data_IF_111636715263
#
_entry.id   IF_111636715263
#
_cell.length_a   1.000
_cell.length_b   1.000
_cell.length_c   1.000
_cell.angle_alpha   90.00
_cell.angle_beta   90.00
_cell.angle_gamma   90.00
#
_symmetry.space_group_name_H-M   'P 1'
#
loop_
_entity.id
_entity.type
_entity.pdbx_description
1 polymer ?
#
# COMPACT_ATOMS: atom_id res chain seq x y z
N UNK A 1 6.88 1.85 -5.47
CA UNK A 1 8.02 2.21 -5.01
C UNK A 1 8.52 3.31 -4.17
N UNK A 2 7.90 4.27 -3.84
CA UNK A 2 7.71 5.73 -3.76
C UNK A 2 8.21 6.09 -2.47
N UNK A 3 9.18 5.40 -1.58
CA UNK A 3 9.92 5.75 -0.06
C UNK A 3 8.71 5.72 1.13
N UNK A 4 7.33 5.12 0.54
CA UNK A 4 6.40 5.38 1.44
C UNK A 4 6.57 3.79 2.17
N UNK A 5 7.02 3.53 3.84
CA UNK A 5 7.52 2.47 4.62
C UNK A 5 6.27 2.35 5.82
N UNK A 6 5.61 1.09 5.95
CA UNK A 6 4.89 0.83 6.97
C UNK A 6 5.08 -0.25 7.89
N UNK A 7 4.12 -0.32 8.70
CA UNK A 7 4.13 -1.36 9.38
C UNK A 7 2.91 -2.17 9.32
N UNK A 8 2.65 -3.86 9.58
CA UNK A 8 1.79 -4.24 9.15
C UNK A 8 0.87 -4.28 10.63
N UNK A 9 -0.14 -3.67 11.12
CA UNK A 9 -1.02 -3.55 11.82
C UNK A 9 -1.79 -4.37 12.25
N UNK A 10 -2.42 -4.86 11.25
CA UNK A 10 -3.71 -5.95 11.42
C UNK A 10 -3.83 -6.30 10.20
N UNK A 11 -3.95 -8.34 10.63
CA UNK A 11 -4.53 -8.96 9.48
C UNK A 11 -6.25 -8.98 9.73
N UNK A 12 -7.13 -8.60 8.39
CA UNK A 12 -8.23 -9.10 8.65
C UNK A 12 -8.86 -10.03 7.98
N UNK A 13 -9.63 -11.00 8.21
CA UNK A 13 -10.48 -11.26 7.22
C UNK A 13 -11.02 -11.00 5.76
N UNK A 14 -10.99 -12.22 4.60
CA UNK A 14 -11.47 -11.36 3.83
C UNK A 14 -12.85 -10.76 3.34
N UNK A 15 -13.88 -11.48 3.76
CA UNK A 15 -15.13 -10.80 4.17
C UNK A 15 -15.03 -9.29 4.50
N UNK A 16 -13.95 -9.13 5.82
CA UNK A 16 -14.28 -7.79 6.48
C UNK A 16 -13.69 -6.54 5.55
N UNK A 17 -12.95 -7.06 4.27
CA UNK A 17 -12.00 -6.01 3.59
C UNK A 17 -13.17 -5.28 2.73
N UNK A 18 -12.89 -4.20 2.56
CA UNK A 18 -13.46 -3.61 1.65
C UNK A 18 -13.85 -4.08 0.15
N UNK A 19 -14.58 -4.28 -0.25
CA UNK A 19 -15.16 -5.30 -1.68
C UNK A 19 -15.22 -3.93 -3.13
N UNK A 20 -15.27 -4.01 -4.59
CA UNK A 20 -15.53 -3.25 -5.28
C UNK A 20 -17.08 -4.02 -5.92
N UNK A 21 -17.82 -3.20 -6.72
CA UNK A 21 -18.82 -3.75 -7.36
C UNK A 21 -18.97 -4.76 -8.04
N UNK A 22 -17.87 -5.34 -8.30
CA UNK A 22 -17.68 -7.19 -8.79
C UNK A 22 -17.76 -8.33 -8.08
N UNK A 23 -17.57 -7.49 -6.64
CA UNK A 23 -17.46 -8.76 -5.18
C UNK A 23 -15.53 -8.78 -4.86
N UNK A 24 -14.73 -7.74 -5.93
CA UNK A 24 -13.38 -8.44 -5.31
C UNK A 24 -13.22 -7.93 -4.07
N UNK A 25 -12.68 -8.23 -3.07
CA UNK A 25 -11.99 -7.81 -2.08
C UNK A 25 -11.18 -6.97 -2.05
N UNK A 26 -10.48 -5.67 -1.60
CA UNK A 26 -9.25 -5.04 -1.73
C UNK A 26 -8.33 -5.96 -0.66
N UNK A 27 -6.39 -5.75 -0.88
CA UNK A 27 -5.71 -6.58 -0.55
C UNK A 27 -4.84 -5.87 1.14
N UNK A 28 -5.15 -4.75 0.34
CA UNK A 28 -4.35 -3.30 1.26
C UNK A 28 -4.96 -2.21 1.45
N UNK A 29 -5.01 -1.52 2.66
CA UNK A 29 -5.83 0.02 3.11
C UNK A 29 -4.22 0.79 3.05
N UNK A 30 -4.61 1.46 2.61
CA UNK A 30 -3.25 2.65 3.30
C UNK A 30 -3.80 3.67 3.30
N UNK A 31 -3.18 4.57 4.54
CA UNK A 31 -3.50 6.31 4.92
C UNK A 31 -3.41 7.09 3.82
N UNK A 32 -4.24 7.37 3.48
CA UNK A 32 -3.75 9.12 2.09
C UNK A 32 -3.44 10.22 2.33
N UNK A 33 -3.35 9.89 4.41
CA UNK A 33 -2.33 11.58 4.55
C UNK A 33 -1.20 11.36 4.60
N UNK A 34 -0.23 10.21 4.64
CA UNK A 34 0.67 10.10 3.51
C UNK A 34 1.37 10.66 2.99
N UNK A 35 0.53 10.63 1.61
CA UNK A 35 0.65 11.17 0.28
C UNK A 35 0.66 12.63 0.11
N UNK A 36 -0.14 13.85 0.55
CA UNK A 36 0.09 14.98 0.41
C UNK A 36 1.31 15.34 1.09
N UNK A 37 1.78 15.25 2.87
CA UNK A 37 2.53 15.34 3.50
C UNK A 37 3.84 14.70 3.29
N UNK A 38 4.17 14.03 1.92
CA UNK A 38 5.40 13.74 1.77
C UNK A 38 5.94 13.82 0.21
N UNK A 39 4.44 14.39 -0.27
CA UNK A 39 4.80 14.72 -1.80
C UNK A 39 5.34 13.83 -3.00
N UNK A 40 4.87 12.33 -2.68
CA UNK A 40 4.86 11.53 -3.36
C UNK A 40 3.78 11.32 -4.35
N UNK A 41 3.49 11.88 -5.03
CA UNK A 41 2.58 12.09 -6.03
C UNK A 41 2.82 10.49 -7.10
N UNK A 42 3.74 10.11 -7.24
CA UNK A 42 4.20 8.82 -8.22
C UNK A 42 3.79 7.48 -7.20
N UNK A 43 3.09 7.94 -6.14
CA UNK A 43 2.68 6.79 -5.82
C UNK A 43 0.57 6.61 -5.99
N UNK A 44 -0.16 7.93 -5.96
CA UNK A 44 -1.49 7.36 -6.55
C UNK A 44 -1.08 7.52 -8.44
N UNK A 45 0.19 8.21 -8.67
CA UNK A 45 0.27 7.49 -10.56
C UNK A 45 0.45 6.13 -11.17
N UNK A 46 1.29 5.35 -9.74
CA UNK A 46 1.46 3.98 -9.81
C UNK A 46 0.21 3.30 -9.64
N UNK A 47 -0.85 3.66 -8.83
CA UNK A 47 -1.63 2.67 -8.13
C UNK A 47 -2.85 2.95 -9.96
N UNK A 48 -2.83 4.18 -10.38
CA UNK A 48 -3.52 4.24 -11.30
C UNK A 48 -3.27 3.60 -12.43
N UNK A 49 -1.92 4.04 -13.05
CA UNK A 49 -1.94 3.02 -14.00
C UNK A 49 -2.03 1.55 -14.03
N UNK A 50 -1.81 0.77 -12.50
CA UNK A 50 -1.63 -0.23 -12.31
C UNK A 50 -2.73 -1.05 -12.51
N UNK A 51 -4.28 0.03 -12.49
CA UNK A 51 -5.43 -0.78 -12.08
C UNK A 51 -5.50 -0.23 -13.80
N UNK A 52 -5.34 0.68 -14.60
CA UNK A 52 -5.62 0.66 -16.15
C UNK A 52 -5.05 -0.97 -16.63
N UNK A 53 -3.92 -1.05 -16.29
CA UNK A 53 -3.15 -2.55 -16.72
C UNK A 53 -3.61 -3.40 -16.11
N UNK A 54 -4.48 -3.57 -15.38
CA UNK A 54 -5.27 -4.99 -14.81
C UNK A 54 -6.36 -5.48 -16.12
N UNK A 55 -6.79 -4.68 -16.57
CA UNK A 55 -8.02 -5.03 -17.31
C UNK A 55 -7.44 -5.01 -18.86
N UNK A 56 -6.39 -4.77 -19.57
CA UNK A 56 -5.35 -5.00 -20.63
C UNK A 56 -5.38 -6.45 -21.30
N UNK A 57 -6.11 -7.66 -21.50
CA UNK A 57 -5.80 -8.79 -22.20
C UNK A 57 -4.59 -9.25 -21.57
N UNK A 58 -4.96 -9.90 -20.38
CA UNK A 58 -3.46 -10.71 -19.76
C UNK A 58 -3.03 -10.18 -18.76
N UNK A 59 -2.72 -9.41 -18.78
CA UNK A 59 -1.95 -8.93 -17.51
C UNK A 59 -0.62 -7.74 -18.46
N UNK A 60 -0.77 -6.91 -19.50
CA UNK A 60 0.02 -6.59 -19.86
C UNK A 60 1.26 -5.55 -19.16
N UNK A 61 2.20 -6.20 -19.14
CA UNK A 61 3.18 -5.26 -18.11
C UNK A 61 3.72 -4.14 -19.45
N UNK A 62 3.34 -2.45 -18.15
CA UNK A 62 4.16 -1.44 -18.70
C UNK A 62 5.30 -0.76 -18.39
N UNK A 63 5.88 -0.36 -19.33
CA UNK A 63 7.43 0.64 -18.93
C UNK A 63 7.07 2.01 -18.89
N UNK A 64 7.26 2.54 -18.02
CA UNK A 64 8.20 4.08 -18.21
C UNK A 64 9.10 4.67 -17.45
N UNK A 65 10.07 4.77 -18.52
CA UNK A 65 11.00 5.57 -18.26
C UNK A 65 11.43 6.75 -17.16
N UNK A 66 12.31 6.62 -16.28
CA UNK A 66 12.72 7.49 -15.36
C UNK A 66 12.32 8.71 -15.41
N UNK A 67 12.65 9.71 -16.66
CA UNK A 67 12.68 10.97 -16.64
C UNK A 67 11.73 11.43 -18.16
N UNK A 68 11.29 10.24 -18.86
CA UNK A 68 10.52 10.24 -20.06
C UNK A 68 8.87 9.22 -19.84
N UNK A 69 8.19 9.80 -18.69
CA UNK A 69 7.60 8.42 -18.36
C UNK A 69 6.06 8.89 -18.68
N UNK A 70 4.91 8.00 -18.63
CA UNK A 70 4.03 8.27 -18.87
C UNK A 70 3.35 9.47 -18.08
N UNK A 71 2.84 10.64 -18.95
CA UNK A 71 1.88 11.51 -18.61
C UNK A 71 0.78 11.61 -17.88
N UNK A 72 0.52 12.24 -16.88
CA UNK A 72 -0.81 12.12 -16.62
C UNK A 72 -2.07 12.32 -17.79
N UNK A 73 -1.62 12.84 -18.37
CA UNK A 73 -2.57 12.97 -19.52
C UNK A 73 -3.22 11.27 -19.91
N UNK A 74 -1.83 10.62 -20.35
CA UNK A 74 -1.93 9.19 -20.72
C UNK A 74 -2.42 8.44 -19.82
N UNK A 75 -1.73 8.27 -18.88
CA UNK A 75 -2.37 7.77 -17.35
C UNK A 75 -4.25 7.61 -17.37
N UNK A 76 -4.62 8.89 -17.40
CA UNK A 76 -5.90 8.89 -17.36
C UNK A 76 -6.92 8.52 -18.62
N UNK A 77 -6.30 8.99 -20.03
CA UNK A 77 -6.49 8.19 -20.92
C UNK A 77 -6.78 6.83 -21.00
N UNK A 78 -5.89 5.98 -20.66
CA UNK A 78 -5.69 4.84 -20.22
C UNK A 78 -6.46 4.42 -19.14
N UNK A 79 -7.12 4.58 -18.48
CA UNK A 79 -7.93 4.24 -17.36
C UNK A 79 -9.36 4.41 -17.73
N UNK A 80 -9.83 5.59 -18.63
CA UNK A 80 -11.07 5.85 -20.01
C UNK A 80 -10.96 4.86 -20.62
N UNK A 81 -10.18 4.20 -21.61
CA UNK A 81 -9.95 3.42 -22.54
C UNK A 81 -10.06 1.44 -21.74
N UNK A 82 -10.48 1.58 -20.67
CA UNK A 82 -10.66 0.54 -19.96
C UNK A 82 -12.08 0.55 -18.87
N UNK A 83 -12.66 1.73 -19.40
CA UNK A 83 -14.02 1.89 -18.85
C UNK A 83 -14.08 2.20 -17.07
N UNK A 84 -13.07 3.10 -16.64
CA UNK A 84 -12.64 3.17 -15.53
C UNK A 84 -12.80 4.56 -15.49
N UNK A 85 -13.38 5.91 -14.74
CA UNK A 85 -12.61 7.10 -14.30
C UNK A 85 -11.69 7.83 -14.67
N UNK A 86 -11.72 8.86 -15.66
CA UNK A 86 -10.30 9.49 -15.29
C UNK A 86 -9.72 10.50 -13.96
N UNK A 87 -10.50 10.22 -12.98
CA UNK A 87 -10.34 10.30 -11.70
C UNK A 87 -9.43 8.99 -11.26
N UNK A 88 -9.67 8.16 -11.55
CA UNK A 88 -9.28 6.59 -10.79
C UNK A 88 -9.89 6.38 -9.23
N UNK A 89 -11.27 7.09 -9.14
CA UNK A 89 -11.87 6.79 -8.52
C UNK A 89 -13.08 6.03 -8.44
N UNK A 90 -13.13 5.04 -7.30
CA UNK A 90 -14.50 4.22 -7.89
C UNK A 90 -15.31 4.13 -6.43
N UNK A 91 -16.44 3.77 -6.79
CA UNK A 91 -17.06 3.17 -5.54
C UNK A 91 -16.58 1.76 -4.38
N UNK A 92 -16.19 1.79 -3.33
CA UNK A 92 -16.26 0.86 -2.15
C UNK A 92 -17.80 0.74 -1.60
N UNK A 93 -18.08 -1.21 -1.27
CA UNK A 93 -18.79 -1.11 -0.27
C UNK A 93 -17.79 -1.65 1.09
N UNK A 94 -18.34 -1.34 2.35
CA UNK A 94 -18.06 -2.00 3.53
C UNK A 94 -18.25 -3.11 3.54
N UNK A 95 -17.39 -4.32 3.81
CA UNK A 95 -17.54 -6.00 3.99
C UNK A 95 -18.53 -6.30 5.13
N UNK A 96 -18.29 -5.61 5.85
CA UNK A 96 -19.19 -5.84 7.35
C UNK A 96 -20.50 -5.33 7.18
N UNK A 97 -20.65 -4.58 6.38
CA UNK A 97 -22.35 -3.76 6.96
C UNK A 97 -22.72 -3.92 4.95
N UNK A 98 -22.32 -4.10 4.05
CA UNK A 98 -22.70 -4.20 2.90
C UNK A 98 -22.68 -2.94 2.63
N UNK A 99 -22.90 -1.44 2.89
CA UNK A 99 -23.62 0.19 2.78
C UNK A 99 -22.02 0.54 1.78
N UNK A 100 -22.36 1.29 0.93
CA UNK A 100 -21.35 2.19 -0.03
C UNK A 100 -21.21 3.40 1.30
N UNK A 101 -19.44 3.29 1.04
CA UNK A 101 -18.83 4.27 1.37
C UNK A 101 -19.57 5.43 0.58
N UNK A 102 -19.62 7.15 1.60
CA UNK A 102 -19.79 8.09 1.03
C UNK A 102 -19.01 8.84 -0.20
N UNK A 103 -18.20 8.39 -0.23
CA UNK A 103 -17.10 9.15 -0.97
C UNK A 103 -16.64 7.79 -1.86
N UNK A 104 -16.40 8.37 -2.91
CA UNK A 104 -15.09 7.54 -4.06
C UNK A 104 -14.24 7.28 -3.64
N UNK A 105 -12.93 6.19 -3.89
CA UNK A 105 -12.27 6.00 -3.18
C UNK A 105 -11.26 5.57 -4.60
N UNK A 106 -9.96 6.02 -4.30
CA UNK A 106 -8.86 5.49 -4.82
C UNK A 106 -8.56 4.00 -5.07
N UNK A 107 -8.75 3.43 -5.83
CA UNK A 107 -8.40 1.98 -6.04
C UNK A 107 -7.52 1.86 -7.18
N UNK A 108 -6.43 0.80 -6.88
CA UNK A 108 -5.77 0.78 -8.00
C UNK A 108 -4.49 -0.66 -7.48
N UNK A 109 -3.72 -0.77 -8.29
CA UNK A 109 -3.00 -1.63 -8.18
C UNK A 109 -1.40 -0.88 -7.99
N UNK A 110 -0.39 -1.41 -7.05
CA UNK A 110 0.87 -0.87 -6.09
C UNK A 110 1.44 -2.42 -6.00
N UNK A 111 3.23 -1.53 -6.72
CA UNK A 111 3.97 -2.90 -6.39
C UNK A 111 3.95 -3.08 -5.07
N UNK A 112 4.52 -3.36 -4.01
CA UNK A 112 4.65 -3.95 -2.61
C UNK A 112 5.79 -4.72 -2.59
N UNK A 113 7.15 -3.98 -1.29
CA UNK A 113 8.17 -5.22 -1.00
C UNK A 113 8.06 -5.23 0.31
N UNK A 114 8.27 -6.72 0.66
CA UNK A 114 9.06 -7.04 2.25
C UNK A 114 10.00 -7.08 2.50
N UNK A 115 9.92 -5.52 3.38
CA UNK A 115 12.04 -5.30 3.88
C UNK A 115 12.62 -6.85 5.14
N UNK A 116 13.48 -7.10 5.67
CA UNK A 116 14.19 -8.02 6.09
C UNK A 116 13.82 -7.53 7.24
N UNK A 117 13.27 -6.58 8.05
CA UNK A 117 13.02 -6.12 9.18
C UNK A 117 12.00 -6.69 10.31
N UNK A 118 11.81 -8.18 10.00
CA UNK A 118 11.20 -8.93 10.89
C UNK A 118 10.75 -8.48 12.09
N UNK A 119 9.85 -8.19 12.85
CA UNK A 119 9.57 -8.34 14.30
C UNK A 119 10.54 -9.26 15.50
N UNK A 120 10.69 -10.45 14.98
CA UNK A 120 10.85 -11.82 15.57
C UNK A 120 12.79 -11.56 15.94
N UNK A 121 13.56 -10.66 14.71
CA UNK A 121 14.95 -10.32 15.57
C UNK A 121 14.79 -9.40 16.02
N UNK A 122 13.76 -8.35 17.10
CA UNK A 122 13.69 -7.44 17.25
C UNK A 122 12.46 -7.65 19.12
N UNK A 123 12.60 -8.54 18.80
CA UNK A 123 11.53 -8.96 20.24
C UNK A 123 13.03 -9.38 21.37
N UNK A 124 13.00 -8.66 22.50
CA UNK A 124 14.18 -8.74 23.43
C UNK A 124 13.45 -8.38 24.61
N UNK A 125 13.40 -9.21 25.71
CA UNK A 125 13.30 -8.31 27.09
C UNK A 125 14.43 -9.63 28.14
N UNK A 126 14.60 -8.69 29.38
CA UNK A 126 15.69 -9.66 30.26
C UNK A 126 14.94 -8.81 31.67
N UNK A 127 14.55 -9.73 32.25
CA UNK A 127 14.68 -9.32 33.91
C UNK A 127 15.87 -9.35 34.61
N UNK A 128 16.82 -10.16 34.54
CA UNK A 128 17.98 -9.58 35.21
C UNK A 128 19.02 -10.45 34.47
N UNK A 129 20.06 -9.79 34.13
CA UNK A 129 21.63 -10.13 33.50
C UNK A 129 22.90 -9.63 33.98
N UNK A 130 24.04 -9.70 33.00
CA UNK A 130 25.34 -9.50 33.69
C UNK A 130 25.46 -8.04 33.33
N UNK A 131 26.08 -7.93 34.22
CA UNK A 131 26.46 -6.33 34.87
C UNK A 131 27.79 -6.04 34.45
N UNK A 132 28.26 -4.81 33.78
CA UNK A 132 29.97 -4.65 33.85
C UNK A 132 30.69 -4.54 35.44
N UNK A 133 31.51 -5.06 35.44
CA UNK A 133 32.47 -5.39 36.02
C UNK A 133 32.60 -3.58 36.88
N UNK A 134 32.97 -2.91 36.15
CA UNK A 134 33.14 -1.38 36.58
C UNK A 134 32.50 -0.73 36.97
N UNK A 135 31.16 -0.65 36.30
CA UNK A 135 30.33 0.55 36.77
C UNK A 135 29.00 0.04 37.58
N UNK A 136 28.92 -1.98 37.42
CA UNK A 136 28.04 -2.51 37.83
C UNK A 136 26.59 -2.17 37.36
N UNK A 137 26.55 -1.67 36.10
CA UNK A 137 25.33 -1.37 34.93
C UNK A 137 25.11 -2.66 34.40
N UNK A 138 23.93 -2.59 34.15
CA UNK A 138 23.53 -3.95 32.98
C UNK A 138 23.92 -3.63 32.08
N UNK A 139 24.60 -5.02 31.28
CA UNK A 139 25.21 -4.72 29.86
C UNK A 139 23.95 -4.87 28.61
N UNK A 140 24.74 -4.01 27.71
CA UNK A 140 23.70 -3.73 26.62
C UNK A 140 23.76 -4.65 25.83
N UNK A 141 22.44 -4.57 24.47
CA UNK A 141 22.67 -5.42 22.98
C UNK A 141 21.94 -6.74 23.46
N UNK A 142 21.10 -7.46 21.98
CA UNK A 142 20.52 -8.15 22.07
C UNK A 142 21.67 -8.82 20.90
N UNK A 143 22.89 -9.22 21.91
CA UNK A 143 23.67 -9.88 20.88
C UNK A 143 22.88 -12.14 21.00
#
# INVERSE_FOLDING_TARGET
>A
RHGNKGVVSRVLPAEDMPFLEDGTHLDVVLNPLGVPSRMNIGQVLEVHLGMAMRTLNGGTCIATPVFDGATEEQVKDYLEKQGYPRTGKVTLYDGRTGEKFDNKVTVGIMYMLKLHHLVEDKMHARAIGPYSLVTQQPLGGKA
#
